data_IF_953182731071
#
_entry.id   IF_953182731071
#
_cell.length_a   1.000
_cell.length_b   1.000
_cell.length_c   1.000
_cell.angle_alpha   90.00
_cell.angle_beta   90.00
_cell.angle_gamma   90.00
#
_symmetry.space_group_name_H-M   'P 1'
#
loop_
_entity.id
_entity.type
_entity.pdbx_description
1 polymer ?
#
# COMPACT_ATOMS: atom_id res chain seq x y z
N UNK A 1 3.86 -23.90 -29.20
CA UNK A 1 3.51 -23.61 -27.55
C UNK A 1 3.43 -22.24 -27.66
N UNK A 2 2.54 -21.40 -27.59
CA UNK A 2 2.08 -20.14 -27.51
C UNK A 2 2.09 -19.85 -26.07
N UNK A 3 3.53 -19.50 -25.28
CA UNK A 3 3.41 -19.56 -24.11
C UNK A 3 2.58 -18.06 -23.96
N UNK A 4 0.99 -18.01 -23.37
CA UNK A 4 0.66 -17.19 -23.24
C UNK A 4 1.80 -16.13 -21.96
N UNK A 5 1.64 -15.10 -22.38
CA UNK A 5 2.82 -14.17 -21.48
C UNK A 5 1.48 -14.15 -20.31
N UNK A 6 2.08 -14.65 -19.22
CA UNK A 6 1.32 -14.47 -18.16
C UNK A 6 2.24 -13.04 -17.95
N UNK A 7 1.24 -12.18 -17.69
CA UNK A 7 1.35 -10.10 -17.56
C UNK A 7 2.16 -10.87 -15.97
N UNK A 8 3.52 -10.79 -15.74
CA UNK A 8 4.08 -10.98 -13.90
C UNK A 8 3.68 -9.51 -13.40
N UNK A 9 3.00 -9.46 -12.12
CA UNK A 9 2.71 -8.70 -11.31
C UNK A 9 4.12 -8.03 -10.96
N UNK A 10 4.24 -6.57 -11.02
CA UNK A 10 5.28 -6.31 -10.23
C UNK A 10 5.13 -5.81 -8.78
N UNK A 11 5.24 -6.52 -7.84
CA UNK A 11 5.35 -6.61 -6.12
C UNK A 11 6.24 -7.27 -5.49
N UNK A 12 6.59 -6.56 -4.30
CA UNK A 12 7.68 -6.68 -3.53
C UNK A 12 6.66 -6.92 -2.15
N UNK A 13 7.29 -7.98 -1.06
CA UNK A 13 7.24 -8.33 -0.07
C UNK A 13 7.84 -7.33 0.84
N UNK A 14 7.06 -6.42 1.45
CA UNK A 14 7.93 -5.63 2.72
C UNK A 14 8.08 -6.83 4.16
N UNK A 15 6.98 -6.97 4.11
CA UNK A 15 6.98 -8.32 6.02
C UNK A 15 5.89 -9.58 5.10
N UNK A 16 6.28 -10.26 5.78
CA UNK A 16 5.05 -11.56 5.53
C UNK A 16 3.62 -11.34 5.56
N UNK A 17 3.19 -9.75 6.29
CA UNK A 17 2.03 -9.53 6.17
C UNK A 17 1.79 -8.35 5.43
N UNK A 18 2.61 -7.72 4.63
CA UNK A 18 2.09 -6.31 3.69
C UNK A 18 3.28 -6.67 2.32
N UNK A 19 2.29 -6.19 1.69
CA UNK A 19 3.20 -6.25 0.41
C UNK A 19 2.75 -4.73 -0.54
N UNK A 20 3.70 -4.48 -1.93
CA UNK A 20 3.45 -3.20 -2.00
C UNK A 20 3.69 -3.54 -3.87
N UNK A 21 2.84 -3.05 -4.98
CA UNK A 21 2.94 -2.97 -6.36
C UNK A 21 2.96 -2.68 -7.37
N UNK A 22 2.54 -2.25 -8.25
CA UNK A 22 2.79 -1.30 -9.50
C UNK A 22 1.19 -1.31 -9.70
N UNK A 23 0.83 -0.61 -10.78
CA UNK A 23 -0.49 -0.87 -10.83
C UNK A 23 -1.25 -2.11 -11.02
N UNK A 24 -2.22 -2.56 -10.33
CA UNK A 24 -2.70 -4.24 -10.22
C UNK A 24 -4.26 -3.89 -11.53
N UNK A 25 -3.51 -4.63 -12.69
CA UNK A 25 -4.38 -5.07 -14.00
C UNK A 25 -5.77 -6.43 -13.54
N UNK A 26 -6.65 -6.29 -14.38
CA UNK A 26 -7.30 -7.67 -14.79
C UNK A 26 -6.19 -8.89 -14.98
N UNK A 27 -5.10 -8.76 -15.80
CA UNK A 27 -4.84 -9.76 -16.44
C UNK A 27 -3.59 -10.55 -15.70
N UNK A 28 -3.26 -9.76 -13.90
CA UNK A 28 -2.65 -9.88 -12.46
C UNK A 28 -3.82 -10.65 -11.37
N UNK A 29 -5.17 -10.81 -11.67
CA UNK A 29 -6.02 -11.77 -11.08
C UNK A 29 -5.82 -13.23 -10.45
N UNK A 30 -4.80 -13.80 -11.24
CA UNK A 30 -4.54 -15.24 -10.82
C UNK A 30 -3.46 -14.77 -9.68
N UNK A 31 -2.40 -13.80 -9.89
CA UNK A 31 -1.00 -13.65 -9.19
C UNK A 31 -1.74 -13.33 -7.78
N UNK A 32 -2.76 -12.64 -7.84
CA UNK A 32 -3.24 -11.98 -7.04
C UNK A 32 -4.02 -12.44 -6.11
N UNK A 33 -4.84 -13.58 -6.30
CA UNK A 33 -5.32 -14.77 -6.07
C UNK A 33 -4.62 -15.79 -5.31
N UNK A 34 -3.27 -16.28 -5.86
CA UNK A 34 -2.10 -16.77 -4.86
C UNK A 34 -1.71 -16.44 -3.59
N UNK A 35 -1.68 -15.25 -4.28
CA UNK A 35 -1.50 -14.35 -2.73
C UNK A 35 -2.38 -14.47 -1.70
N UNK A 36 -3.46 -14.51 -1.92
CA UNK A 36 -4.48 -14.66 -1.29
C UNK A 36 -4.30 -13.22 -0.28
N UNK A 37 -4.70 -12.13 -0.55
CA UNK A 37 -4.42 -10.85 0.43
C UNK A 37 -6.03 -10.66 1.38
N UNK A 38 -5.78 -11.06 2.49
CA UNK A 38 -7.35 -10.10 3.03
C UNK A 38 -7.77 -8.63 2.96
N UNK A 39 -7.05 -7.73 2.65
CA UNK A 39 -6.96 -6.43 1.89
C UNK A 39 -6.27 -6.17 0.98
N UNK A 40 -7.25 -5.39 -0.38
CA UNK A 40 -6.32 -4.73 -1.19
C UNK A 40 -7.07 -3.50 -1.12
N UNK A 41 -5.76 -2.39 -0.83
CA UNK A 41 -5.66 -0.88 -1.00
C UNK A 41 -5.13 -0.23 -2.77
N UNK A 42 -6.11 0.60 -3.02
CA UNK A 42 -5.90 0.75 -4.64
C UNK A 42 -5.62 2.80 -4.12
N UNK A 43 -4.41 3.22 -4.23
CA UNK A 43 -4.33 4.82 -4.14
C UNK A 43 -4.45 5.17 -5.32
N UNK A 44 -4.62 4.72 -6.36
CA UNK A 44 -4.95 5.23 -7.57
C UNK A 44 -6.29 5.67 -7.91
N UNK A 45 -6.50 7.35 -8.00
CA UNK A 45 -7.70 8.40 -8.14
C UNK A 45 -8.32 8.04 -9.77
N UNK A 46 -7.41 8.26 -10.69
CA UNK A 46 -7.43 7.96 -11.89
C UNK A 46 -8.62 6.56 -12.69
N UNK A 47 -8.02 5.17 -11.95
CA UNK A 47 -8.79 4.37 -12.59
C UNK A 47 -9.23 3.75 -11.28
N UNK A 48 -10.55 3.41 -11.64
CA UNK A 48 -11.35 1.99 -10.61
C UNK A 48 -10.26 1.25 -10.68
N UNK A 49 -10.29 0.61 -9.75
CA UNK A 49 -9.80 -1.56 -9.19
C UNK A 49 -10.44 -2.16 -9.95
N UNK A 50 -9.68 -3.32 -10.29
CA UNK A 50 -10.40 -4.01 -11.56
C UNK A 50 -11.37 -5.04 -10.57
N UNK A 51 -12.29 -4.75 -11.69
CA UNK A 51 -13.65 -5.36 -11.21
C UNK A 51 -14.03 -6.31 -10.99
N UNK A 52 -12.88 -7.68 -11.74
CA UNK A 52 -12.50 -9.11 -11.32
C UNK A 52 -12.19 -9.25 -9.59
N UNK A 53 -11.50 -8.26 -9.64
CA UNK A 53 -10.73 -8.55 -8.22
C UNK A 53 -12.22 -8.40 -6.85
N UNK A 54 -13.12 -7.80 -7.18
CA UNK A 54 -14.34 -7.51 -6.61
C UNK A 54 -15.34 -9.34 -6.63
N UNK A 55 -15.45 -9.19 -8.00
CA UNK A 55 -15.78 -10.53 -8.48
C UNK A 55 -15.72 -11.86 -7.70
N UNK A 56 -14.19 -11.82 -7.47
CA UNK A 56 -13.47 -12.81 -6.62
C UNK A 56 -13.61 -13.04 -5.26
N UNK A 57 -14.20 -12.21 -4.95
CA UNK A 57 -14.77 -12.04 -3.26
C UNK A 57 -13.36 -11.36 -2.65
N UNK A 58 -12.80 -10.42 -3.49
CA UNK A 58 -11.38 -10.18 -2.77
C UNK A 58 -12.06 -8.47 -2.48
N UNK A 59 -11.29 -8.67 -0.86
CA UNK A 59 -11.86 -7.10 -0.11
C UNK A 59 -10.65 -5.78 -0.87
N UNK A 60 -10.90 -5.10 -1.34
CA UNK A 60 -10.98 -3.51 -2.11
C UNK A 60 -10.93 -2.52 -1.61
N UNK A 61 -10.36 -1.56 -1.05
CA UNK A 61 -10.31 -0.42 -0.19
C UNK A 61 -9.66 0.55 -1.72
N UNK A 62 -10.78 1.40 -2.09
CA UNK A 62 -10.19 2.54 -3.07
C UNK A 62 -10.11 4.26 -2.32
N UNK A 63 -8.30 4.52 -2.27
CA UNK A 63 -8.10 5.33 -1.53
C UNK A 63 -7.68 6.12 -2.79
N UNK A 64 -8.72 7.47 -2.86
CA UNK A 64 -8.73 7.93 -4.41
C UNK A 64 -7.43 9.55 -4.22
N UNK A 65 -5.88 8.99 -4.17
CA UNK A 65 -4.94 9.84 -4.15
C UNK A 65 -4.38 10.26 -5.29
N UNK A 66 -3.57 11.67 -5.23
CA UNK A 66 -2.86 11.96 -6.24
C UNK A 66 -1.22 11.63 -5.97
N UNK A 67 -0.56 11.60 -7.00
CA UNK A 67 0.83 11.69 -6.44
C UNK A 67 1.45 13.21 -7.02
N UNK A 68 1.39 14.18 -6.28
CA UNK A 68 1.25 15.53 -6.71
C UNK A 68 2.23 16.27 -5.52
N UNK A 69 3.41 17.05 -5.72
CA UNK A 69 3.87 17.52 -4.50
C UNK A 69 3.59 18.49 -3.35
N UNK A 70 2.17 19.14 -4.32
CA UNK A 70 1.83 20.16 -3.88
C UNK A 70 0.27 19.65 -3.12
N UNK A 71 -0.29 18.42 -3.39
CA UNK A 71 -1.01 17.83 -2.87
C UNK A 71 -0.89 16.57 -2.09
N UNK A 72 -0.50 16.69 -0.89
CA UNK A 72 -0.70 16.07 0.34
C UNK A 72 -1.59 15.16 0.26
N UNK A 73 -1.39 13.64 0.50
CA UNK A 73 -2.28 12.64 1.09
C UNK A 73 -2.57 13.08 2.12
N UNK A 74 -4.78 13.75 2.23
CA UNK A 74 -5.06 13.74 3.48
C UNK A 74 -4.64 12.71 4.75
N UNK A 75 -3.90 13.27 5.80
CA UNK A 75 -4.00 12.21 6.86
C UNK A 75 -4.94 10.94 7.50
N UNK A 76 -6.50 11.70 7.39
CA UNK A 76 -7.62 11.16 7.24
C UNK A 76 -7.43 9.99 6.41
N UNK A 77 -7.14 9.70 5.08
CA UNK A 77 -7.17 9.03 4.39
C UNK A 77 -5.99 7.67 4.60
N UNK A 78 -4.87 8.34 5.13
CA UNK A 78 -3.92 7.40 5.47
C UNK A 78 -3.84 6.77 6.45
N UNK A 79 -4.65 7.33 7.29
CA UNK A 79 -5.53 7.02 8.74
C UNK A 79 -6.67 5.69 8.40
N UNK A 80 -7.27 5.59 7.27
CA UNK A 80 -8.17 5.27 6.50
C UNK A 80 -7.65 3.92 6.47
N UNK A 81 -6.80 3.84 5.52
CA UNK A 81 -6.21 3.07 5.08
C UNK A 81 -5.39 1.82 6.44
N UNK A 82 -4.71 2.56 7.23
CA UNK A 82 -3.81 2.04 8.51
C UNK A 82 -5.23 1.60 9.40
N UNK A 83 -5.91 1.98 9.24
CA UNK A 83 -7.28 1.20 10.06
C UNK A 83 -7.71 -0.06 9.79
N UNK A 84 -8.18 0.30 8.07
CA UNK A 84 -8.31 -1.05 7.74
C UNK A 84 -7.35 -2.21 7.45
N UNK A 85 -6.08 -1.77 7.70
CA UNK A 85 -4.96 -3.04 7.39
C UNK A 85 -4.72 -3.71 8.67
N UNK A 86 -4.86 -3.01 9.89
CA UNK A 86 -4.29 -3.73 11.02
C UNK A 86 -4.72 -4.93 11.49
N UNK A 87 -6.36 -4.86 11.65
CA UNK A 87 -6.97 -6.01 11.84
C UNK A 87 -7.04 -7.36 10.69
N UNK A 88 -6.30 -7.02 9.52
CA UNK A 88 -6.56 -8.02 8.55
C UNK A 88 -5.00 -8.54 9.09
N UNK A 89 -3.57 -8.12 9.17
CA UNK A 89 -2.42 -8.08 9.36
C UNK A 89 -2.55 -8.96 11.25
N UNK A 90 -3.53 -8.20 12.30
CA UNK A 90 -3.57 -9.08 13.08
C UNK A 90 -3.99 -10.05 13.50
N UNK A 91 -4.60 -10.32 12.32
CA UNK A 91 -5.50 -11.92 12.09
C UNK A 91 -4.72 -12.65 11.29
N UNK A 92 -3.67 -12.75 11.15
CA UNK A 92 -2.43 -13.01 10.10
C UNK A 92 -2.94 -13.29 8.73
N UNK A 93 -3.44 -12.31 8.56
CA UNK A 93 -3.78 -11.99 7.16
C UNK A 93 -2.74 -10.98 6.29
N UNK A 94 -2.96 -11.04 4.84
CA UNK A 94 -2.01 -10.36 4.13
C UNK A 94 -3.14 -8.80 3.57
N UNK A 95 -1.89 -7.75 3.16
CA UNK A 95 -2.34 -6.86 3.05
C UNK A 95 -1.42 -6.32 1.56
N UNK A 96 -1.90 -5.86 0.51
CA UNK A 96 -1.76 -5.26 -0.79
C UNK A 96 -1.70 -4.15 -1.01
N UNK A 97 -0.78 -3.05 -1.13
CA UNK A 97 -1.31 -1.94 -1.17
C UNK A 97 -0.51 -1.59 -2.86
N UNK A 98 -1.41 -0.92 -3.59
CA UNK A 98 -0.66 -0.61 -5.07
C UNK A 98 -0.71 0.80 -5.16
N UNK A 99 -0.11 1.41 -5.89
CA UNK A 99 -0.26 2.76 -7.43
C UNK A 99 -0.04 2.15 -8.79
N UNK A 100 0.05 4.07 -9.21
CA UNK A 100 0.69 3.45 -10.43
C UNK A 100 1.68 2.83 -10.81
N UNK A 101 2.71 3.51 -9.41
CA UNK A 101 4.68 3.11 -9.92
C UNK A 101 4.69 2.12 -8.92
N UNK A 102 3.90 1.64 -7.86
CA UNK A 102 4.40 1.49 -6.71
C UNK A 102 5.46 1.87 -5.78
N UNK A 103 6.21 3.16 -5.97
CA UNK A 103 7.02 4.01 -5.59
C UNK A 103 6.46 5.01 -4.89
N UNK A 104 5.59 6.42 -4.64
CA UNK A 104 5.24 7.21 -3.68
C UNK A 104 4.01 6.94 -3.20
N UNK A 105 2.97 6.80 -3.45
CA UNK A 105 1.72 6.44 -2.77
C UNK A 105 1.65 5.38 -1.95
N UNK A 106 1.48 4.28 -2.35
CA UNK A 106 1.63 3.26 -1.91
C UNK A 106 2.93 2.89 -0.84
N UNK A 107 3.60 3.29 -1.37
CA UNK A 107 4.80 3.74 -0.12
C UNK A 107 4.59 4.21 1.08
N UNK A 108 3.98 5.29 1.02
CA UNK A 108 3.33 5.97 1.73
C UNK A 108 2.75 5.20 2.62
N UNK A 109 1.49 4.95 2.12
CA UNK A 109 0.77 4.22 2.48
C UNK A 109 1.29 2.62 3.49
N UNK A 110 2.26 2.10 2.80
CA UNK A 110 2.20 0.57 3.22
C UNK A 110 3.84 1.37 4.37
N UNK A 111 4.64 2.57 4.61
CA UNK A 111 5.27 3.18 5.55
C UNK A 111 4.12 3.56 7.21
N UNK A 112 3.14 4.08 6.58
CA UNK A 112 1.73 4.15 7.58
C UNK A 112 1.15 2.98 8.22
N UNK A 113 0.99 2.01 7.58
CA UNK A 113 0.88 0.72 8.22
C UNK A 113 1.77 0.37 9.16
N UNK A 114 3.31 0.30 8.54
CA UNK A 114 4.07 -0.08 9.65
C UNK A 114 4.42 0.79 10.71
N UNK A 115 4.10 2.31 10.72
CA UNK A 115 3.89 3.05 12.15
C UNK A 115 2.73 2.40 12.71
N UNK A 116 1.68 2.29 12.26
CA UNK A 116 0.77 1.53 13.00
C UNK A 116 0.84 0.12 13.46
N UNK A 117 1.65 -0.56 13.51
CA UNK A 117 2.37 -1.81 13.45
C UNK A 117 3.31 -1.49 15.17
N UNK A 118 3.70 -0.06 15.06
CA UNK A 118 5.10 0.53 16.15
C UNK A 118 6.45 0.53 15.52
N UNK A 119 6.14 0.60 14.00
CA UNK A 119 7.69 0.81 13.76
C UNK A 119 7.80 2.60 13.87
N UNK A 120 8.82 3.53 13.97
CA UNK A 120 9.51 4.37 13.94
C UNK A 120 8.87 4.53 12.03
N UNK A 121 9.06 6.36 11.45
CA UNK A 121 8.83 6.74 10.86
C UNK A 121 10.44 6.36 9.75
N UNK A 122 11.41 6.35 10.47
CA UNK A 122 12.87 6.62 10.09
C UNK A 122 12.71 4.48 9.48
N UNK A 123 12.26 3.94 10.90
CA UNK A 123 12.37 2.29 10.21
C UNK A 123 11.45 1.84 9.39
N UNK A 124 9.94 2.62 9.23
CA UNK A 124 9.64 2.06 7.87
C UNK A 124 10.22 2.58 6.50
N UNK A 125 10.14 3.68 6.42
CA UNK A 125 11.16 3.65 5.53
C UNK A 125 12.02 3.61 4.74
N UNK A 126 13.03 3.06 5.85
CA UNK A 126 14.41 2.20 5.62
C UNK A 126 13.76 0.77 5.39
N UNK A 127 12.81 -0.27 6.17
CA UNK A 127 12.58 -0.99 5.35
C UNK A 127 11.82 -1.29 4.38
N UNK A 128 10.83 -0.65 3.85
CA UNK A 128 10.24 -0.20 2.66
C UNK A 128 11.36 -0.01 1.39
N UNK A 129 12.27 0.75 1.35
CA UNK A 129 13.24 1.05 0.87
C UNK A 129 14.20 -0.16 0.55
N UNK A 130 14.48 -1.06 1.49
CA UNK A 130 15.40 -1.91 1.22
C UNK A 130 14.35 -3.24 0.67
N UNK A 131 13.36 -3.63 1.17
CA UNK A 131 12.57 -4.54 -0.08
C UNK A 131 12.07 -4.07 -1.18
N UNK A 132 12.03 -3.05 -1.64
CA UNK A 132 11.77 -2.38 -2.81
C UNK A 132 12.21 -1.43 -3.71
N UNK A 133 13.00 -2.39 -4.84
CA UNK A 133 14.09 -0.95 -5.11
C UNK A 133 13.47 -0.06 -5.69
N UNK A 134 12.81 0.25 -6.40
CA UNK A 134 11.96 1.66 -7.11
C UNK A 134 11.12 1.99 -5.48
N UNK A 135 11.29 2.14 -4.89
CA UNK A 135 10.42 2.56 -3.82
C UNK A 135 11.00 3.60 -3.43
N UNK A 136 10.50 5.00 -3.28
CA UNK A 136 10.96 6.07 -2.72
C UNK A 136 10.59 6.80 -1.86
N UNK A 137 10.61 6.22 -0.14
CA UNK A 137 9.65 7.14 0.64
C UNK A 137 10.42 8.75 0.76
N UNK A 138 11.55 8.63 0.47
CA UNK A 138 12.73 9.85 0.87
C UNK A 138 12.31 10.99 0.20
N UNK A 139 11.71 10.68 -0.90
CA UNK A 139 10.90 11.70 -1.86
C UNK A 139 10.26 12.91 -0.73
N UNK A 140 10.92 14.34 -0.49
CA UNK A 140 10.71 14.83 -0.28
C UNK A 140 8.75 15.34 0.35
N UNK A 141 8.07 15.19 -0.39
CA UNK A 141 6.30 15.12 -0.17
C UNK A 141 6.22 14.20 0.11
N UNK A 142 6.48 12.34 -0.17
CA UNK A 142 6.16 11.48 0.59
C UNK A 142 6.91 11.09 1.86
N UNK A 143 8.54 11.30 2.28
CA UNK A 143 8.88 11.68 3.26
C UNK A 143 8.27 12.53 4.78
N UNK A 144 7.82 13.68 4.05
CA UNK A 144 6.56 14.67 4.66
C UNK A 144 5.88 14.12 5.55
N UNK A 145 4.56 13.42 4.69
CA UNK A 145 3.37 12.71 4.49
C UNK A 145 3.65 11.76 5.93
N UNK A 146 4.63 10.61 5.79
CA UNK A 146 4.96 9.61 6.17
C UNK A 146 5.23 10.23 7.56
N UNK A 147 6.15 11.46 8.23
CA UNK A 147 6.56 11.82 9.08
C UNK A 147 5.70 12.59 10.21
N UNK A 148 4.39 13.57 9.19
CA UNK A 148 3.17 13.58 10.01
C UNK A 148 2.15 12.79 10.15
N UNK A 149 2.40 11.51 9.50
CA UNK A 149 1.02 10.90 10.01
C UNK A 149 1.67 10.33 11.33
N UNK A 150 3.37 9.51 11.53
CA UNK A 150 3.53 8.98 12.75
C UNK A 150 3.34 10.04 13.83
N UNK A 151 3.74 11.28 13.40
CA UNK A 151 3.04 12.43 14.48
C UNK A 151 1.78 12.16 14.89
N UNK A 152 0.69 12.20 14.21
CA UNK A 152 -0.60 12.48 14.17
C UNK A 152 -1.05 10.65 14.99
N UNK A 153 0.04 9.31 14.58
CA UNK A 153 -0.67 8.34 15.24
C UNK A 153 -0.29 8.04 16.79
N UNK A 154 1.19 8.71 16.75
CA UNK A 154 1.47 8.62 18.03
C UNK A 154 1.16 9.72 19.05
N UNK A 155 0.51 10.86 18.90
CA UNK A 155 -0.63 12.12 19.62
C UNK A 155 -2.10 10.64 20.00
N UNK A 156 -2.36 10.04 19.28
CA UNK A 156 -3.75 9.40 19.58
C UNK A 156 -3.50 9.07 21.18
N UNK A 157 -2.94 8.07 21.36
CA UNK A 157 -2.02 8.14 22.79
C UNK A 157 -1.87 8.24 23.83
N UNK A 158 -2.26 9.64 23.89
CA UNK A 158 -2.19 10.53 24.60
C UNK A 158 -3.51 11.44 25.43
N UNK A 159 -4.34 11.26 24.32
CA UNK A 159 -5.55 11.67 24.95
C UNK A 159 -6.52 10.87 25.30
#
# INVERSE_FOLDING_TARGET
>A
MTRSGISKIDISQITEHLHIASRVKREHLEAILQLDPGLIISMIVQRRPPKALIAKGLEVLWLRTLDFPLIPIPLKTLKQGVEAALPVIQNGGRVLVFCEGGRHRSVAMASCILIGQGHSADEAMQLVSSKRNVADPYARHIQRQIRRFEAFWGSRLES
#
